data_IF_385306841445
#
_entry.id   IF_385306841445
#
_cell.length_a   1.000
_cell.length_b   1.000
_cell.length_c   1.000
_cell.angle_alpha   90.00
_cell.angle_beta   90.00
_cell.angle_gamma   90.00
#
_symmetry.space_group_name_H-M   'P 1'
#
loop_
_entity.id
_entity.type
_entity.pdbx_description
1 polymer ?
#
# COMPACT_ATOMS: atom_id res chain seq x y z
N UNK A 1 -20.97 -5.26 -17.59
CA UNK A 1 -20.78 -6.52 -16.30
C UNK A 1 -20.83 -5.15 -14.74
N UNK A 2 -21.14 -5.66 -13.82
CA UNK A 2 -21.75 -4.84 -12.39
C UNK A 2 -20.03 -4.70 -11.82
N UNK A 3 -20.13 -3.23 -11.49
CA UNK A 3 -19.42 -2.75 -10.30
C UNK A 3 -19.48 -2.74 -9.00
N UNK A 4 -18.78 -3.33 -8.34
CA UNK A 4 -18.90 -4.18 -6.81
C UNK A 4 -17.52 -3.47 -6.29
N UNK A 5 -17.38 -2.62 -4.82
CA UNK A 5 -16.40 -2.41 -4.00
C UNK A 5 -15.63 -4.13 -3.47
N UNK A 6 -14.84 -4.11 -3.92
CA UNK A 6 -13.59 -4.59 -3.84
C UNK A 6 -12.78 -4.37 -2.68
N UNK A 7 -12.20 -5.46 -1.98
CA UNK A 7 -10.82 -5.43 -1.02
C UNK A 7 -9.71 -5.53 -1.63
N UNK A 8 -8.32 -4.91 -2.03
CA UNK A 8 -7.02 -4.74 -2.21
C UNK A 8 -6.04 -4.60 -1.33
N UNK A 9 -5.48 -6.12 -0.49
CA UNK A 9 -4.72 -5.72 0.60
C UNK A 9 -3.29 -5.78 -0.15
N UNK A 10 -2.78 -4.97 0.71
CA UNK A 10 -1.03 -5.09 0.85
C UNK A 10 -0.45 -4.98 2.19
N UNK A 11 0.82 -5.72 2.36
CA UNK A 11 1.75 -5.53 3.47
C UNK A 11 3.20 -5.11 3.01
N UNK A 12 3.73 -4.86 3.88
CA UNK A 12 5.25 -4.52 3.63
C UNK A 12 5.87 -4.22 5.14
N UNK A 13 7.18 -4.28 5.42
CA UNK A 13 8.32 -3.90 6.68
C UNK A 13 8.74 -2.59 6.38
N UNK A 14 9.28 -1.55 7.20
CA UNK A 14 10.40 -1.23 6.96
C UNK A 14 11.45 -1.92 7.77
N UNK A 15 12.67 -1.20 7.72
CA UNK A 15 13.76 -1.68 8.48
C UNK A 15 13.98 -0.81 9.87
N UNK A 16 13.70 0.26 9.95
CA UNK A 16 14.02 1.39 10.94
C UNK A 16 12.07 2.20 10.97
N UNK A 17 12.31 2.63 12.22
CA UNK A 17 11.36 3.42 12.63
C UNK A 17 12.09 4.93 12.54
N UNK A 18 11.87 5.15 11.20
CA UNK A 18 12.74 6.34 10.61
C UNK A 18 11.59 7.28 9.35
N UNK A 19 11.29 8.51 9.21
CA UNK A 19 10.47 9.13 8.73
C UNK A 19 10.91 9.09 6.97
N UNK A 20 11.88 8.61 6.85
CA UNK A 20 11.90 8.37 5.14
C UNK A 20 11.58 6.95 5.06
N UNK A 21 12.37 6.30 5.74
CA UNK A 21 11.86 4.65 5.63
C UNK A 21 10.57 4.36 5.72
N UNK A 22 9.67 4.88 6.46
CA UNK A 22 8.44 4.21 6.36
C UNK A 22 7.71 4.87 5.51
N UNK A 23 8.11 6.17 4.82
CA UNK A 23 7.34 6.64 3.95
C UNK A 23 7.47 5.99 2.36
N UNK A 24 9.27 5.89 1.91
CA UNK A 24 9.50 5.03 1.00
C UNK A 24 9.42 3.57 0.91
N UNK A 25 9.05 2.78 2.24
CA UNK A 25 8.28 1.30 1.93
C UNK A 25 6.80 1.72 1.59
N UNK A 26 6.02 2.48 2.26
CA UNK A 26 4.74 2.66 2.00
C UNK A 26 4.57 3.14 0.90
N UNK A 27 5.60 4.39 0.21
CA UNK A 27 5.18 4.76 -1.10
C UNK A 27 5.08 3.13 -2.38
N UNK A 28 6.38 2.68 -2.12
CA UNK A 28 6.13 1.21 -2.87
C UNK A 28 5.42 0.03 -2.66
N UNK A 29 5.13 -0.13 -1.70
CA UNK A 29 3.69 -0.59 -1.56
C UNK A 29 2.57 -0.31 -2.09
N UNK A 30 2.06 1.14 -2.13
CA UNK A 30 1.02 1.66 -2.92
C UNK A 30 0.80 1.67 -4.21
N UNK A 31 2.61 1.65 -4.81
CA UNK A 31 2.98 2.02 -5.80
C UNK A 31 2.42 0.04 -6.90
N UNK A 32 3.09 -0.63 -6.44
CA UNK A 32 2.66 -2.31 -6.53
C UNK A 32 1.29 -2.18 -6.71
N UNK A 33 0.73 -1.96 -5.59
CA UNK A 33 -0.69 -2.15 -5.53
C UNK A 33 -1.46 -1.55 -6.67
N UNK A 34 -1.09 -0.31 -6.64
CA UNK A 34 -1.82 0.25 -7.91
C UNK A 34 -1.32 0.01 -9.24
N UNK A 35 0.22 -0.37 -9.31
CA UNK A 35 0.71 -0.86 -11.15
C UNK A 35 0.13 -2.35 -11.42
N UNK A 36 -0.22 -2.98 -9.67
CA UNK A 36 -0.39 -4.58 -10.41
C UNK A 36 -1.88 -4.71 -10.59
N UNK A 37 -2.80 -3.54 -10.43
CA UNK A 37 -4.40 -4.20 -10.59
C UNK A 37 -4.64 -2.75 -11.56
N UNK A 38 -3.92 -1.65 -11.77
CA UNK A 38 -4.39 -0.77 -12.64
C UNK A 38 -5.60 -0.01 -11.93
N UNK A 39 -4.61 0.53 -10.73
CA UNK A 39 -5.89 1.31 -9.93
C UNK A 39 -6.15 2.68 -9.99
N UNK A 40 -7.01 3.64 -10.58
CA UNK A 40 -7.65 4.73 -10.81
C UNK A 40 -7.75 5.33 -9.47
N UNK A 41 -7.37 6.48 -8.81
CA UNK A 41 -7.66 6.71 -7.20
C UNK A 41 -9.18 6.97 -7.83
N UNK A 42 -9.50 7.39 -8.49
CA UNK A 42 -10.96 7.94 -8.92
C UNK A 42 -12.53 6.95 -8.72
N UNK A 43 -11.76 5.61 -8.86
CA UNK A 43 -12.18 4.45 -8.57
C UNK A 43 -12.07 3.88 -6.89
N UNK A 44 -11.63 4.63 -6.22
CA UNK A 44 -11.22 4.22 -4.63
C UNK A 44 -12.20 5.22 -3.99
N UNK A 45 -12.89 4.30 -3.10
CA UNK A 45 -13.75 4.23 -2.20
C UNK A 45 -13.38 5.17 -0.66
N UNK A 46 -12.02 4.40 -0.28
CA UNK A 46 -10.96 4.87 1.01
C UNK A 46 -9.89 3.91 0.54
N UNK A 47 -9.40 4.41 1.66
CA UNK A 47 -7.99 3.22 1.94
C UNK A 47 -7.33 3.26 3.51
N UNK A 48 -7.44 2.13 4.36
CA UNK A 48 -6.97 2.25 5.61
C UNK A 48 -5.57 1.66 5.65
N UNK A 49 -4.47 2.35 6.60
CA UNK A 49 -2.96 2.46 6.48
C UNK A 49 -2.78 1.87 7.82
N UNK A 50 -2.07 0.89 8.53
CA UNK A 50 -2.15 0.29 9.63
C UNK A 50 -0.36 -0.02 9.72
N UNK A 51 -0.40 0.44 10.90
CA UNK A 51 1.06 0.16 11.41
C UNK A 51 1.25 -0.24 12.42
N UNK A 52 2.25 -1.44 13.14
CA UNK A 52 2.78 -2.19 14.09
C UNK A 52 3.06 -0.91 14.88
N UNK A 53 2.88 -0.56 16.68
CA UNK A 53 3.37 0.07 17.76
C UNK A 53 4.97 0.97 17.26
N UNK A 54 5.66 -0.70 16.93
CA UNK A 54 6.97 0.19 16.76
C UNK A 54 6.98 1.44 15.41
N UNK A 55 6.26 1.72 14.54
CA UNK A 55 5.97 2.48 13.82
C UNK A 55 5.62 3.91 14.09
N UNK A 56 6.30 4.85 14.71
CA UNK A 56 5.34 5.91 15.03
C UNK A 56 6.32 7.36 14.87
N UNK A 57 6.80 7.05 13.75
CA UNK A 57 7.36 8.56 13.41
C UNK A 57 6.93 9.21 12.27
N UNK A 58 6.03 8.73 11.51
CA UNK A 58 4.73 9.61 10.66
C UNK A 58 3.76 8.68 10.31
N UNK A 59 2.92 9.46 9.58
CA UNK A 59 1.47 9.09 9.16
C UNK A 59 2.03 8.20 7.77
N UNK A 60 1.57 7.22 7.43
CA UNK A 60 1.86 6.32 6.39
C UNK A 60 0.97 6.81 5.35
N UNK A 61 -0.23 7.48 5.52
CA UNK A 61 -1.26 8.04 5.22
C UNK A 61 -0.53 9.05 4.05
N UNK A 62 0.23 9.74 4.85
CA UNK A 62 1.29 10.50 4.03
C UNK A 62 1.54 10.13 2.59
N UNK A 63 2.47 9.06 2.46
CA UNK A 63 2.60 8.61 1.58
C UNK A 63 1.38 8.35 0.14
N UNK A 64 0.35 7.81 0.42
CA UNK A 64 -0.97 8.34 -0.61
C UNK A 64 -0.86 9.44 -0.57
N UNK A 65 -0.81 10.14 -0.33
CA UNK A 65 -0.97 11.96 -0.65
C UNK A 65 0.41 12.43 -1.85
N UNK A 66 1.51 11.46 -1.62
CA UNK A 66 2.64 11.64 -2.48
C UNK A 66 2.62 11.28 -3.84
N UNK A 67 1.28 10.63 -3.69
CA UNK A 67 1.12 9.80 -4.99
C UNK A 67 -0.25 10.55 -5.80
N UNK A 68 -0.24 11.34 -5.03
CA UNK A 68 -1.76 12.17 -5.70
C UNK A 68 -2.90 12.15 -5.04
N UNK A 69 -3.05 11.08 -4.08
CA UNK A 69 -4.33 10.76 -3.61
C UNK A 69 -4.67 11.66 -2.72
N UNK A 70 -5.18 12.69 -3.55
CA UNK A 70 -5.63 14.05 -2.54
C UNK A 70 -6.98 13.87 -2.19
N UNK A 71 -7.95 13.25 -2.89
CA UNK A 71 -9.81 13.33 -3.03
C UNK A 71 -10.07 11.95 -2.37
N UNK A 72 -9.40 10.75 -2.43
CA UNK A 72 -9.25 9.81 -1.39
C UNK A 72 -9.31 9.79 -0.25
N UNK A 73 -11.11 9.07 0.65
CA UNK A 73 -10.69 9.35 2.13
C UNK A 73 -9.89 8.16 2.67
N UNK A 74 -8.82 8.72 3.35
CA UNK A 74 -7.92 7.76 4.37
C UNK A 74 -7.68 8.16 6.20
N UNK A 75 -7.09 6.74 6.31
CA UNK A 75 -7.37 6.38 7.82
C UNK A 75 -6.18 6.00 8.39
N UNK A 76 -5.16 6.82 9.13
CA UNK A 76 -4.46 5.36 9.81
C UNK A 76 -4.71 5.32 10.95
N UNK A 77 -4.47 3.79 11.01
CA UNK A 77 -4.53 3.29 12.73
C UNK A 77 -3.05 2.27 12.79
N UNK A 78 -3.49 1.66 14.37
CA UNK A 78 -2.51 0.80 14.41
C UNK A 78 -3.13 -1.06 14.92
N UNK A 79 -1.83 -1.76 14.25
CA UNK A 79 -2.53 -2.94 14.25
C UNK A 79 -2.61 -3.77 15.82
N UNK A 80 -3.09 -4.49 16.46
CA UNK A 80 -4.05 -5.47 16.91
C UNK A 80 -1.93 -5.55 17.90
N UNK A 81 -1.75 -5.70 18.69
CA UNK A 81 -0.34 -5.86 19.27
C UNK A 81 -0.60 -7.51 19.63
N UNK A 82 0.36 -8.30 19.03
CA UNK A 82 0.35 -10.00 19.47
C UNK A 82 1.76 -10.02 19.57
N UNK A 83 1.92 -10.83 20.96
CA UNK A 83 3.11 -10.86 21.01
C UNK A 83 3.47 -11.98 20.38
N UNK A 84 5.07 -11.41 19.66
CA UNK A 84 6.00 -12.47 18.65
C UNK A 84 5.07 -12.25 17.09
N UNK A 85 4.52 -11.07 17.16
CA UNK A 85 4.23 -11.36 15.92
C UNK A 85 4.77 -10.32 14.97
N UNK A 86 4.88 -9.93 13.64
CA UNK A 86 5.85 -9.74 12.48
C UNK A 86 5.51 -7.51 13.51
N UNK A 87 7.08 -7.28 13.19
CA UNK A 87 7.49 -6.29 14.06
C UNK A 87 7.72 -5.12 12.41
N UNK A 88 7.57 -3.67 13.00
CA UNK A 88 7.20 -2.74 11.94
C UNK A 88 6.68 -3.02 10.75
N UNK A 89 5.74 -3.37 10.68
CA UNK A 89 4.89 -3.71 9.18
C UNK A 89 3.88 -2.70 9.22
N UNK A 90 3.85 -2.26 8.04
CA UNK A 90 2.63 -1.45 7.56
C UNK A 90 1.69 -2.24 6.63
N UNK A 91 0.52 -1.91 6.71
CA UNK A 91 -0.48 -2.88 5.78
C UNK A 91 -1.34 -2.08 5.40
N UNK A 92 -1.96 -2.31 4.09
CA UNK A 92 -2.82 -1.10 3.40
C UNK A 92 -4.05 -1.75 2.81
N UNK A 93 -4.98 -1.28 3.29
CA UNK A 93 -6.62 -1.70 2.66
C UNK A 93 -7.28 -1.02 1.93
N UNK A 94 -7.77 -1.42 0.32
CA UNK A 94 -8.11 -0.05 -0.56
C UNK A 94 -9.45 -0.93 -0.86
N UNK A 95 -10.28 0.32 -0.59
CA UNK A 95 -11.43 -0.19 -1.01
C UNK A 95 -11.66 0.47 -2.76
N UNK A 96 -12.12 -0.67 -3.16
CA UNK A 96 -11.91 -0.11 -4.40
C UNK A 96 -13.02 -0.71 -5.56
N UNK A 97 -13.47 0.12 -6.33
CA UNK A 97 -14.63 0.01 -6.92
C UNK A 97 -14.42 -0.65 -8.53
N UNK A 98 -14.59 -2.14 -8.51
CA UNK A 98 -14.02 -2.49 -9.62
C UNK A 98 -15.21 -3.81 -10.35
N UNK A 99 -15.04 -3.99 -11.87
CA UNK A 99 -15.91 -5.16 -12.44
C UNK A 99 -15.13 -6.46 -12.12
N UNK A 100 -13.66 -6.54 -11.12
CA UNK A 100 -13.06 -7.71 -11.53
C UNK A 100 -14.04 -8.41 -10.14
N UNK A 101 -13.21 -9.81 -10.18
CA UNK A 101 -14.25 -10.69 -8.68
C UNK A 101 -12.84 -10.46 -7.85
N UNK A 102 -13.10 -10.78 -6.44
CA UNK A 102 -11.99 -10.88 -5.56
C UNK A 102 -10.34 -11.67 -5.87
N UNK A 103 -10.71 -13.06 -7.00
CA UNK A 103 -9.59 -13.39 -7.54
C UNK A 103 -8.87 -13.11 -7.79
N UNK A 104 -9.20 -12.23 -8.99
CA UNK A 104 -8.78 -11.61 -10.19
C UNK A 104 -7.94 -10.12 -9.72
N UNK A 105 -7.62 -9.76 -8.28
CA UNK A 105 -7.15 -8.85 -7.49
C UNK A 105 -6.11 -9.01 -6.69
N UNK A 106 -4.95 -8.59 -7.43
CA UNK A 106 -3.64 -8.87 -6.96
C UNK A 106 -2.96 -8.44 -5.57
N UNK A 107 -2.99 -9.61 -4.55
CA UNK A 107 -2.70 -8.63 -3.46
C UNK A 107 -0.90 -8.22 -3.64
N UNK A 108 -0.44 -7.69 -2.86
CA UNK A 108 0.94 -7.16 -2.87
C UNK A 108 1.35 -7.70 -1.10
N UNK A 109 2.30 -8.69 -0.87
CA UNK A 109 3.25 -8.84 0.08
C UNK A 109 4.46 -8.69 0.06
N UNK A 110 5.11 -7.66 0.20
CA UNK A 110 6.94 -7.41 0.26
C UNK A 110 7.29 -7.33 1.50
N UNK A 111 8.98 -7.66 1.16
CA UNK A 111 9.89 -7.77 2.16
C UNK A 111 9.25 -8.99 3.65
N UNK A 112 9.51 -8.75 4.69
CA UNK A 112 9.22 -9.46 5.69
C UNK A 112 7.51 -10.20 5.74
N UNK A 113 6.65 -9.04 5.25
CA UNK A 113 5.58 -9.28 5.46
C UNK A 113 5.10 -10.27 4.38
N UNK A 114 5.69 -10.99 3.14
CA UNK A 114 5.47 -12.31 3.33
C UNK A 114 5.24 -13.20 3.59
N UNK A 115 5.47 -13.34 5.07
CA UNK A 115 5.24 -14.14 6.39
C UNK A 115 3.56 -14.32 6.83
N UNK A 116 2.85 -13.08 6.79
CA UNK A 116 1.65 -12.84 7.29
C UNK A 116 0.97 -13.57 5.70
N UNK A 117 1.25 -13.46 4.59
CA UNK A 117 -0.09 -14.62 3.77
C UNK A 117 1.10 -14.85 2.92
N UNK A 118 2.07 -16.14 2.63
CA UNK A 118 2.63 -17.26 1.99
C UNK A 118 2.35 -17.71 0.99
N UNK A 119 0.88 -17.87 1.25
CA UNK A 119 0.28 -18.47 -0.39
C UNK A 119 -0.53 -17.31 -1.04
N UNK A 120 -0.44 -16.20 -0.50
CA UNK A 120 -0.69 -14.40 -1.71
C UNK A 120 0.41 -13.77 -1.84
N UNK A 121 2.06 -14.32 -1.90
CA UNK A 121 2.68 -13.50 -1.60
C UNK A 121 3.52 -13.48 -3.49
N UNK A 122 2.78 -14.54 -4.26
CA UNK A 122 3.24 -14.43 -5.49
C UNK A 122 2.85 -13.64 -6.37
N UNK A 123 3.40 -13.03 -7.36
CA UNK A 123 3.05 -11.79 -8.04
C UNK A 123 3.95 -11.64 -9.24
N UNK A 124 3.31 -11.18 -10.84
CA UNK A 124 4.34 -10.99 -11.76
C UNK A 124 5.70 -9.98 -11.35
N UNK A 125 6.63 -10.60 -12.20
CA UNK A 125 7.83 -9.35 -11.97
C UNK A 125 7.87 -8.04 -11.82
N UNK A 126 8.86 -7.42 -11.51
CA UNK A 126 8.50 -6.09 -11.41
C UNK A 126 9.60 -5.68 -11.13
N UNK A 127 9.62 -4.66 -12.38
CA UNK A 127 11.08 -3.67 -12.70
C UNK A 127 10.83 -2.44 -11.55
N UNK A 128 11.63 -2.52 -10.50
CA UNK A 128 11.83 -1.75 -9.55
C UNK A 128 12.14 -0.67 -9.93
N UNK A 129 13.38 -0.33 -11.30
CA UNK A 129 13.85 0.82 -11.63
C UNK A 129 12.51 1.54 -12.48
N UNK A 130 11.43 0.93 -12.91
CA UNK A 130 10.71 1.65 -13.68
C UNK A 130 9.51 1.98 -12.49
N UNK A 131 9.59 1.53 -11.58
CA UNK A 131 8.23 1.85 -10.30
C UNK A 131 9.07 2.99 -9.68
N UNK A 132 9.94 3.53 -9.07
CA UNK A 132 10.86 4.17 -8.48
C UNK A 132 10.62 5.30 -9.82
N UNK A 133 10.96 5.49 -10.47
CA UNK A 133 10.73 6.26 -11.69
C UNK A 133 9.23 7.29 -11.72
N UNK A 134 8.17 6.47 -12.02
CA UNK A 134 6.84 6.16 -11.97
C UNK A 134 6.45 7.45 -10.33
N UNK A 135 6.99 6.67 -9.06
CA UNK A 135 6.84 6.84 -8.10
C UNK A 135 7.41 8.66 -8.17
N UNK A 136 8.44 8.86 -8.62
CA UNK A 136 9.39 10.40 -8.71
C UNK A 136 8.07 11.45 -9.49
N UNK A 137 7.99 10.78 -10.91
CA UNK A 137 6.53 11.49 -11.34
C UNK A 137 5.90 11.97 -10.58
N UNK A 138 5.22 10.74 -9.91
CA UNK A 138 3.58 11.11 -9.68
C UNK A 138 3.77 11.99 -8.51
N UNK A 139 5.05 11.95 -7.45
CA UNK A 139 5.25 13.26 -6.50
C UNK A 139 5.87 14.64 -7.19
N UNK A 140 6.22 14.43 -8.59
CA UNK A 140 6.92 15.64 -9.53
C UNK A 140 5.46 16.53 -9.41
N UNK A 141 4.19 15.84 -9.67
CA UNK A 141 3.19 16.19 -10.06
C UNK A 141 2.50 17.11 -9.50
N UNK A 142 2.75 17.26 -7.79
CA UNK A 142 2.02 17.77 -6.75
C UNK A 142 2.78 19.20 -6.84
N UNK A 143 4.15 19.30 -7.07
CA UNK A 143 5.10 20.52 -6.84
C UNK A 143 4.63 21.23 -7.93
N UNK A 144 3.77 21.14 -9.01
CA UNK A 144 3.49 22.09 -9.72
C UNK A 144 2.03 23.00 -9.29
#
# INVERSE_FOLDING_TARGET
MSVVCRGVRGATTATRNDRDEVLTATRQLLALMIRLNDIDPRDVTSAIFSTTRDLDCEFPALAARQLGWLDVPLMCTNEIHVSGSLEKCIRILIHWNTSKTQKEITPVYANEAVRLRPDLSEYPPVDLDELEAWITEQMGKLAD
#
